data_IF_736147215441
#
_entry.id   IF_736147215441
#
_cell.length_a   1.000
_cell.length_b   1.000
_cell.length_c   1.000
_cell.angle_alpha   90.00
_cell.angle_beta   90.00
_cell.angle_gamma   90.00
#
_symmetry.space_group_name_H-M   'P 1'
#
loop_
_entity.id
_entity.type
_entity.pdbx_description
1 polymer ?
#
# COMPACT_ATOMS: atom_id res chain seq x y z
N UNK A 1 18.83 11.01 3.24
CA UNK A 1 19.08 9.70 2.13
C UNK A 1 18.27 8.56 2.35
N UNK A 2 18.07 7.84 3.94
CA UNK A 2 17.36 6.93 4.51
C UNK A 2 15.72 7.35 3.96
N UNK A 3 15.06 8.17 4.44
CA UNK A 3 13.29 8.83 3.61
C UNK A 3 13.41 7.90 2.55
N UNK A 4 14.51 8.80 1.19
CA UNK A 4 14.12 8.50 0.14
C UNK A 4 14.12 7.30 -0.50
N UNK A 5 14.90 6.39 -0.15
CA UNK A 5 15.29 5.20 0.05
C UNK A 5 13.72 4.57 0.70
N UNK A 6 13.11 4.73 1.43
CA UNK A 6 12.33 4.11 2.49
C UNK A 6 10.89 4.13 1.22
N UNK A 7 10.66 5.90 1.07
CA UNK A 7 9.44 5.97 0.25
C UNK A 7 9.67 5.40 -1.01
N UNK A 8 10.69 5.05 -2.04
CA UNK A 8 11.21 4.53 -3.11
C UNK A 8 10.85 2.87 -2.97
N UNK A 9 11.04 1.96 -2.06
CA UNK A 9 10.97 1.03 -1.57
C UNK A 9 8.92 0.79 -1.48
N UNK A 10 8.55 1.80 -0.86
CA UNK A 10 7.06 1.65 -0.84
C UNK A 10 6.09 1.70 -2.45
N UNK A 11 7.10 3.08 -2.98
CA UNK A 11 6.36 2.86 -4.45
C UNK A 11 6.50 1.23 -5.24
N UNK A 12 8.07 0.88 -5.30
CA UNK A 12 8.42 -0.36 -6.21
C UNK A 12 7.04 -1.49 -5.26
N UNK A 13 6.80 -1.21 -3.98
CA UNK A 13 5.92 -2.42 -3.60
C UNK A 13 4.27 -2.00 -4.00
N UNK A 14 4.16 -1.24 -4.03
CA UNK A 14 2.77 -0.65 -4.70
C UNK A 14 2.97 -0.83 -5.98
N UNK A 15 3.52 -0.34 -6.98
CA UNK A 15 3.73 -0.95 -8.33
C UNK A 15 3.43 -2.64 -8.20
N UNK A 16 4.47 -3.04 -6.89
CA UNK A 16 4.16 -5.04 -7.87
C UNK A 16 3.04 -5.50 -7.29
N UNK A 17 2.48 -4.82 -5.83
CA UNK A 17 1.06 -5.18 -5.83
C UNK A 17 0.03 -4.60 -6.74
N UNK A 18 -0.56 -3.80 -6.91
CA UNK A 18 -0.74 -3.16 -8.20
C UNK A 18 -0.88 -4.30 -9.03
N UNK A 19 0.66 -4.83 -9.68
CA UNK A 19 0.65 -5.64 -10.99
C UNK A 19 0.52 -7.06 -10.70
N UNK A 20 0.58 -7.49 -9.69
CA UNK A 20 0.05 -8.79 -8.86
C UNK A 20 -1.80 -8.85 -9.25
N UNK A 21 -2.42 -7.64 -8.85
CA UNK A 21 -3.86 -7.51 -9.04
C UNK A 21 -4.30 -7.60 -10.38
N UNK A 22 -3.38 -7.15 -11.57
CA UNK A 22 -3.84 -7.30 -12.86
C UNK A 22 -2.99 -8.65 -13.37
N UNK A 23 -1.92 -9.35 -13.03
CA UNK A 23 -1.24 -10.36 -13.90
C UNK A 23 -2.11 -11.73 -13.50
N UNK A 24 -2.98 -11.76 -12.75
CA UNK A 24 -3.34 -13.01 -11.67
C UNK A 24 -4.48 -13.86 -12.76
N UNK A 25 -4.49 -14.17 -13.64
CA UNK A 25 -5.40 -14.79 -15.02
C UNK A 25 -4.58 -15.94 -14.66
N UNK A 26 -3.41 -16.24 -14.09
CA UNK A 26 -2.73 -17.38 -14.84
C UNK A 26 -2.13 -18.51 -13.34
N UNK A 27 -2.52 -17.39 -11.75
CA UNK A 27 -2.00 -18.54 -10.59
C UNK A 27 -3.05 -18.81 -9.98
N UNK A 28 -4.61 -19.14 -10.23
CA UNK A 28 -5.57 -18.71 -9.45
C UNK A 28 -5.36 -20.42 -8.69
N UNK A 29 -6.26 -20.57 -7.80
CA UNK A 29 -6.93 -21.60 -7.30
C UNK A 29 -8.30 -22.11 -7.74
N UNK A 30 -7.96 -23.39 -8.83
CA UNK A 30 -9.20 -24.13 -9.47
C UNK A 30 -10.26 -24.26 -8.31
N UNK A 31 -10.06 -24.85 -7.03
CA UNK A 31 -11.36 -25.47 -6.16
C UNK A 31 -11.90 -24.86 -5.48
N UNK A 32 -12.95 -24.79 -4.65
CA UNK A 32 -13.21 -23.99 -3.82
C UNK A 32 -13.50 -25.25 -2.14
N UNK A 33 -12.96 -26.68 -2.08
CA UNK A 33 -13.53 -27.55 -1.57
C UNK A 33 -13.51 -27.07 -0.01
N UNK A 34 -12.11 -26.23 0.13
CA UNK A 34 -12.21 -25.91 1.36
C UNK A 34 -12.28 -23.90 1.51
N UNK A 35 -13.33 -24.12 0.72
CA UNK A 35 -13.00 -22.00 0.81
C UNK A 35 -14.03 -21.83 1.99
N UNK A 36 -13.88 -21.19 2.58
CA UNK A 36 -14.84 -20.32 3.64
C UNK A 36 -14.96 -19.18 3.05
N UNK A 37 -16.37 -18.55 2.78
CA UNK A 37 -16.60 -17.28 2.17
C UNK A 37 -16.21 -15.86 3.53
N UNK A 38 -16.76 -16.43 4.71
CA UNK A 38 -16.82 -15.49 5.47
C UNK A 38 -15.58 -15.61 6.09
N UNK A 39 -14.67 -16.08 6.48
CA UNK A 39 -13.35 -16.45 6.91
C UNK A 39 -12.31 -15.51 5.61
N UNK A 40 -12.56 -15.93 4.56
CA UNK A 40 -12.14 -14.85 3.31
C UNK A 40 -12.57 -13.55 3.35
N UNK A 41 -13.76 -13.04 3.56
CA UNK A 41 -14.13 -11.80 3.53
C UNK A 41 -13.49 -11.30 5.19
N UNK A 42 -13.39 -12.31 6.01
CA UNK A 42 -12.96 -11.21 7.41
C UNK A 42 -11.54 -11.24 7.45
N UNK A 43 -10.89 -12.24 6.78
CA UNK A 43 -9.19 -12.04 6.92
C UNK A 43 -9.30 -10.58 5.63
N UNK A 44 -9.94 -10.57 4.61
CA UNK A 44 -9.30 -9.17 3.57
C UNK A 44 -9.99 -8.39 4.49
N UNK A 45 -11.24 -8.11 5.27
CA UNK A 45 -11.13 -6.87 5.66
C UNK A 45 -10.48 -6.33 6.38
N UNK A 46 -9.98 -7.56 7.46
CA UNK A 46 -9.04 -7.84 8.18
C UNK A 46 -7.58 -6.77 7.94
N UNK A 47 -7.40 -6.95 7.12
CA UNK A 47 -5.92 -6.63 6.09
C UNK A 47 -6.11 -5.49 5.75
N UNK A 48 -6.60 -4.99 5.06
CA UNK A 48 -7.86 -3.69 4.78
C UNK A 48 -7.75 -2.63 5.32
N UNK A 49 -8.15 -3.19 6.80
CA UNK A 49 -8.36 -2.23 7.88
C UNK A 49 -7.06 -2.02 8.58
N UNK A 50 -6.24 -3.35 8.71
CA UNK A 50 -5.10 -2.91 9.23
C UNK A 50 -3.76 -1.96 8.37
N UNK A 51 -3.90 -2.01 6.98
CA UNK A 51 -3.66 -1.06 5.92
C UNK A 51 -3.58 -0.11 6.01
N UNK A 52 -5.20 0.35 6.01
CA UNK A 52 -5.63 1.62 6.80
C UNK A 52 -4.90 2.58 7.62
N UNK A 53 -5.35 1.73 9.04
CA UNK A 53 -4.47 2.28 10.24
C UNK A 53 -3.18 2.64 10.25
N UNK A 54 -2.26 1.23 9.91
CA UNK A 54 -0.63 2.05 9.24
C UNK A 54 -0.71 3.04 8.40
N UNK A 55 -1.54 3.41 7.44
CA UNK A 55 -1.70 4.76 6.23
C UNK A 55 -1.93 5.79 7.08
N UNK A 56 -2.96 5.77 8.08
CA UNK A 56 -3.42 6.69 9.05
C UNK A 56 -1.75 7.60 10.05
N UNK A 57 -1.08 5.93 10.40
CA UNK A 57 -0.26 6.24 11.69
C UNK A 57 1.06 6.80 10.48
N UNK A 58 1.36 6.76 9.52
CA UNK A 58 2.02 7.38 8.51
C UNK A 58 1.84 8.80 8.57
N UNK A 59 0.68 9.19 8.03
CA UNK A 59 0.03 10.36 8.16
C UNK A 59 0.19 11.67 9.24
N UNK A 60 0.02 10.81 10.01
CA UNK A 60 0.45 11.36 11.50
C UNK A 60 2.03 11.84 11.90
N UNK A 61 2.20 10.64 11.73
CA UNK A 61 3.92 11.34 11.75
C UNK A 61 4.44 12.03 10.47
N UNK A 62 3.72 12.36 9.44
CA UNK A 62 4.32 13.24 8.66
C UNK A 62 3.58 14.85 8.62
N UNK A 63 2.49 14.25 9.61
CA UNK A 63 2.39 16.16 10.49
C UNK A 63 2.79 16.75 11.40
N UNK A 64 3.71 15.69 12.31
CA UNK A 64 4.28 15.87 13.45
C UNK A 64 5.76 16.01 13.04
N UNK A 65 6.31 15.74 11.88
CA UNK A 65 7.35 15.80 11.55
C UNK A 65 8.65 17.09 11.49
N UNK A 66 8.88 17.46 12.18
CA UNK A 66 9.82 18.57 12.27
C UNK A 66 10.81 18.52 10.66
N UNK A 67 11.09 19.47 10.35
CA UNK A 67 11.79 19.32 8.86
C UNK A 67 12.97 18.26 9.30
N UNK A 68 13.45 18.68 10.25
CA UNK A 68 15.02 17.69 10.45
C UNK A 68 14.69 16.40 10.86
N UNK A 69 13.43 15.73 11.21
CA UNK A 69 13.00 14.54 11.22
C UNK A 69 12.98 13.53 9.67
N UNK A 70 13.18 12.56 9.88
CA UNK A 70 12.34 11.31 9.03
C UNK A 70 11.19 10.51 9.57
N UNK A 71 10.83 10.42 8.59
CA UNK A 71 10.08 9.25 9.09
C UNK A 71 10.52 7.92 9.33
N UNK A 72 10.10 7.10 10.55
CA UNK A 72 10.08 6.14 10.96
C UNK A 72 10.22 4.95 9.77
N UNK A 73 11.25 4.42 9.10
CA UNK A 73 11.36 2.79 8.47
C UNK A 73 10.49 2.27 8.99
N UNK A 74 10.37 1.73 10.27
CA UNK A 74 9.30 0.80 10.64
C UNK A 74 7.73 1.00 10.29
N UNK A 75 7.58 2.35 10.27
CA UNK A 75 5.92 2.82 10.09
C UNK A 75 6.15 2.03 8.19
N UNK A 76 7.39 2.55 7.26
CA UNK A 76 7.35 2.24 5.71
C UNK A 76 6.74 0.33 5.85
N UNK A 77 7.92 -0.03 6.43
CA UNK A 77 7.94 -1.62 6.24
C UNK A 77 6.45 -2.30 6.80
N UNK A 78 5.67 -1.55 7.82
CA UNK A 78 4.74 -1.88 8.48
C UNK A 78 2.95 -1.93 7.16
N UNK A 79 3.44 -0.64 6.59
CA UNK A 79 2.63 -0.49 5.36
C UNK A 79 2.98 -1.26 4.17
N UNK A 80 4.15 -1.57 3.87
CA UNK A 80 4.54 -2.33 2.80
C UNK A 80 4.23 -3.65 2.98
N UNK A 81 4.14 -4.27 4.56
CA UNK A 81 3.82 -6.01 4.43
C UNK A 81 1.99 -5.34 4.47
N UNK A 82 1.17 -4.26 4.71
CA UNK A 82 0.15 -4.26 5.09
C UNK A 82 -0.51 -4.42 3.62
N UNK A 83 0.11 -3.85 2.38
CA UNK A 83 -0.04 -3.77 1.27
C UNK A 83 -0.14 -5.65 0.85
N UNK A 84 1.07 -5.53 1.34
CA UNK A 84 1.39 -7.65 1.01
C UNK A 84 0.02 -8.77 0.95
N UNK A 85 -0.05 -8.28 2.40
CA UNK A 85 -1.02 -9.13 3.22
C UNK A 85 -2.15 -8.93 2.35
N UNK A 86 -2.96 -7.80 2.27
CA UNK A 86 -3.99 -7.34 1.51
C UNK A 86 -3.83 -8.48 0.02
N UNK A 87 -2.87 -8.17 -0.83
CA UNK A 87 -3.11 -9.09 -1.91
C UNK A 87 -3.15 -10.57 -1.65
N UNK A 88 -2.33 -11.17 -0.61
CA UNK A 88 -2.27 -12.22 -0.40
C UNK A 88 -3.66 -13.14 0.30
N UNK A 89 -4.37 -11.94 0.96
CA UNK A 89 -5.85 -12.47 1.01
C UNK A 89 -6.52 -12.54 -0.45
N UNK A 90 -6.37 -11.52 -0.94
CA UNK A 90 -7.00 -11.48 -2.38
C UNK A 90 -7.21 -12.92 -3.13
N UNK A 91 -5.76 -13.44 -3.22
CA UNK A 91 -5.20 -14.78 -4.34
C UNK A 91 -6.39 -15.66 -3.19
N UNK A 92 -6.14 -16.01 -2.22
CA UNK A 92 -7.09 -16.66 -1.67
C UNK A 92 -8.65 -17.01 -2.38
N UNK A 93 -9.07 -16.05 -2.66
CA UNK A 93 -10.61 -16.28 -3.94
C UNK A 93 -10.71 -17.36 -5.02
N UNK A 94 -11.08 -17.98 -5.46
CA UNK A 94 -11.20 -19.20 -6.30
C UNK A 94 -11.86 -18.63 -7.14
N UNK A 95 -11.61 -18.87 -8.13
CA UNK A 95 -12.44 -18.67 -9.96
C UNK A 95 -13.26 -19.22 -9.29
N UNK A 96 -14.25 -20.37 -8.72
CA UNK A 96 -15.77 -20.80 -8.78
C UNK A 96 -16.46 -19.63 -8.22
N UNK A 97 -15.79 -18.88 -7.37
CA UNK A 97 -16.69 -17.89 -7.09
C UNK A 97 -17.10 -16.61 -7.91
N UNK A 98 -16.68 -16.73 -9.25
CA UNK A 98 -17.06 -15.54 -10.26
C UNK A 98 -16.16 -14.75 -10.62
N UNK A 99 -15.58 -14.77 -11.79
CA UNK A 99 -14.66 -13.79 -12.12
C UNK A 99 -15.40 -12.35 -11.77
N UNK A 100 -16.42 -11.89 -12.25
CA UNK A 100 -17.02 -10.67 -11.99
C UNK A 100 -16.68 -10.01 -10.40
N UNK A 101 -17.02 -10.65 -9.35
CA UNK A 101 -16.61 -10.58 -8.20
C UNK A 101 -15.17 -10.12 -7.98
N UNK A 102 -14.26 -10.82 -8.18
CA UNK A 102 -12.46 -10.48 -8.81
C UNK A 102 -12.41 -9.47 -9.51
N UNK A 103 -12.67 -9.36 -10.48
CA UNK A 103 -12.57 -8.33 -11.22
C UNK A 103 -12.90 -6.77 -10.62
N UNK A 104 -13.91 -6.78 -9.91
CA UNK A 104 -14.46 -5.67 -9.21
C UNK A 104 -13.66 -5.66 -7.94
N UNK A 105 -13.37 -6.89 -7.05
CA UNK A 105 -12.34 -6.38 -6.00
C UNK A 105 -11.04 -6.10 -6.93
N UNK A 106 -10.97 -6.52 -7.48
CA UNK A 106 -9.22 -6.20 -8.18
C UNK A 106 -9.04 -5.07 -8.45
N UNK A 107 -10.10 -3.88 -9.44
CA UNK A 107 -10.41 -2.83 -9.26
C UNK A 107 -10.56 -1.88 -8.04
N UNK A 108 -11.63 -2.42 -7.31
CA UNK A 108 -11.07 -1.55 -5.62
C UNK A 108 -10.04 -1.98 -5.04
N UNK A 109 -9.49 -2.62 -5.28
CA UNK A 109 -7.99 -3.15 -4.16
C UNK A 109 -6.69 -1.78 -5.23
N UNK A 110 -6.87 -1.94 -6.48
CA UNK A 110 -5.92 -1.43 -7.22
C UNK A 110 -6.31 0.24 -6.69
N UNK A 111 -7.20 0.79 -6.55
CA UNK A 111 -7.95 1.93 -6.36
C UNK A 111 -7.21 2.34 -4.95
N UNK A 112 -7.36 1.57 -3.83
CA UNK A 112 -6.65 1.99 -2.68
C UNK A 112 -5.27 1.79 -3.17
N UNK A 113 -4.63 0.85 -3.68
CA UNK A 113 -3.13 0.53 -3.92
C UNK A 113 -2.72 2.14 -4.70
N UNK A 114 -3.24 2.57 -5.88
CA UNK A 114 -2.82 3.91 -6.47
C UNK A 114 -3.11 5.12 -5.07
N UNK A 115 -4.01 5.43 -4.30
CA UNK A 115 -4.53 5.96 -3.54
C UNK A 115 -2.97 6.28 -2.48
N UNK A 116 -3.05 5.18 -2.11
CA UNK A 116 -1.20 5.09 -1.18
C UNK A 116 -0.41 5.69 -2.27
N UNK A 117 -0.03 5.18 -3.45
CA UNK A 117 1.06 5.47 -4.22
C UNK A 117 1.31 6.88 -4.58
N UNK A 118 -0.17 7.91 -4.82
CA UNK A 118 -0.29 9.17 -4.60
C UNK A 118 0.14 9.62 -3.50
N UNK A 119 -0.58 9.47 -2.58
CA UNK A 119 0.55 9.82 -1.00
C UNK A 119 1.74 9.65 -0.37
N UNK A 120 2.41 8.84 -0.76
CA UNK A 120 3.76 8.52 -1.06
C UNK A 120 4.52 9.24 -1.83
N UNK A 121 3.89 9.86 -2.88
CA UNK A 121 4.75 10.51 -3.42
C UNK A 121 4.46 12.10 -2.96
N UNK A 122 3.18 12.68 -3.16
CA UNK A 122 3.03 13.99 -1.67
C UNK A 122 4.11 13.86 -0.80
N UNK A 123 3.87 12.69 0.40
CA UNK A 123 5.47 13.17 1.12
C UNK A 123 6.46 13.46 0.25
N UNK A 124 6.76 12.39 -0.60
CA UNK A 124 8.20 12.51 -0.98
C UNK A 124 8.82 13.60 -1.26
N UNK A 125 7.67 14.60 -1.95
CA UNK A 125 7.70 15.99 -3.04
C UNK A 125 8.01 17.04 -1.68
N UNK A 126 7.19 17.02 -0.21
CA UNK A 126 7.08 17.63 0.43
C UNK A 126 8.52 17.34 1.10
N UNK A 127 9.56 15.94 1.34
CA UNK A 127 10.53 16.53 1.62
C UNK A 127 11.62 17.16 0.73
N UNK A 128 11.46 17.06 -0.67
CA UNK A 128 12.19 18.08 -1.60
C UNK A 128 12.05 19.46 -1.37
N UNK A 129 10.83 20.37 -1.21
CA UNK A 129 10.54 21.36 -1.07
C UNK A 129 11.21 22.12 0.31
N UNK A 130 11.53 21.04 1.39
CA UNK A 130 12.61 21.92 2.69
C UNK A 130 13.41 21.77 2.10
N UNK A 131 14.18 20.68 1.70
CA UNK A 131 15.75 20.99 1.19
C UNK A 131 16.27 22.32 0.39
N UNK A 132 15.22 22.44 -0.36
CA UNK A 132 15.61 23.72 -1.26
C UNK A 132 15.47 25.39 -0.97
N UNK A 133 15.24 25.14 0.69
CA UNK A 133 14.67 26.82 1.27
C UNK A 133 16.07 27.46 1.53
N UNK A 134 17.44 27.14 1.57
CA UNK A 134 18.74 27.49 2.44
C UNK A 134 19.76 28.36 0.98
N UNK A 135 19.50 28.84 -0.12
CA UNK A 135 19.69 29.82 -0.90
C UNK A 135 19.15 31.20 -0.81
N UNK A 136 19.38 32.02 -0.07
CA UNK A 136 18.89 33.45 -0.42
C UNK A 136 19.24 34.24 1.02
N UNK A 137 20.35 34.82 1.16
CA UNK A 137 20.17 36.54 1.69
C UNK A 137 21.54 36.74 2.78
N UNK A 138 22.62 36.67 2.31
CA UNK A 138 23.48 37.60 2.64
C UNK A 138 23.42 39.19 2.40
N UNK A 139 22.51 40.19 2.75
CA UNK A 139 22.57 41.71 2.80
C UNK A 139 23.72 41.99 3.64
#
# INVERSE_FOLDING_TARGET
MAEKAAIATLEETLQEVSRKLKEDHGQMPEGAEDFDKATFWRRLLQEVGQCRDDMKQVCLACEKLSPQEHLEQELIDRLKRGCQEVVSAFLELPQSQGMTLRNELAVALGDLFSTLGRFAQEVSLQSFCKDGGALGKHG
#
